data_IF_780247130965
#
_entry.id   IF_780247130965
#
_cell.length_a   1.000
_cell.length_b   1.000
_cell.length_c   1.000
_cell.angle_alpha   90.00
_cell.angle_beta   90.00
_cell.angle_gamma   90.00
#
_symmetry.space_group_name_H-M   'P 1'
#
loop_
_entity.id
_entity.type
_entity.pdbx_description
1 polymer ?
#
# COMPACT_ATOMS: atom_id res chain seq x y z
N UNK A 1 12.16 6.63 -29.44
CA UNK A 1 11.01 6.25 -28.87
C UNK A 1 11.83 4.83 -27.76
N UNK A 2 12.24 5.51 -26.44
CA UNK A 2 12.79 4.94 -25.48
C UNK A 2 11.89 4.54 -24.59
N UNK A 3 11.67 2.69 -24.32
CA UNK A 3 10.79 2.58 -23.18
C UNK A 3 11.61 2.46 -22.38
N UNK A 4 11.21 3.41 -21.37
CA UNK A 4 11.67 3.09 -20.34
C UNK A 4 10.93 2.21 -19.03
N UNK A 5 11.14 0.71 -19.13
CA UNK A 5 10.60 -0.08 -18.42
C UNK A 5 10.97 0.46 -17.17
N UNK A 6 9.99 0.69 -16.14
CA UNK A 6 10.31 0.54 -15.08
C UNK A 6 10.13 -0.72 -14.43
N UNK A 7 11.25 -0.55 -14.02
CA UNK A 7 11.71 -2.51 -13.55
C UNK A 7 11.00 -2.65 -11.91
N UNK A 8 10.20 -2.84 -11.78
CA UNK A 8 9.48 -3.25 -9.99
C UNK A 8 10.10 -4.00 -9.42
N UNK A 9 11.12 -5.18 -10.01
CA UNK A 9 12.04 -5.74 -9.59
C UNK A 9 13.00 -5.31 -8.53
N UNK A 10 13.84 -4.18 -8.67
CA UNK A 10 14.61 -3.06 -8.13
C UNK A 10 14.45 -2.83 -6.75
N UNK A 11 12.97 -3.07 -5.75
CA UNK A 11 12.62 -2.98 -4.68
C UNK A 11 12.42 -4.30 -4.11
N UNK A 12 12.83 -5.40 -4.02
CA UNK A 12 12.59 -6.44 -3.24
C UNK A 12 14.18 -7.00 -3.20
N UNK A 13 15.32 -6.08 -2.37
CA UNK A 13 16.40 -6.62 -2.03
C UNK A 13 15.95 -7.14 -0.42
N UNK A 14 16.29 -8.42 -0.14
CA UNK A 14 16.16 -8.52 1.33
C UNK A 14 17.23 -7.44 2.12
N UNK A 15 16.93 -6.65 3.19
CA UNK A 15 17.96 -6.40 3.48
C UNK A 15 18.41 -7.81 4.84
N UNK A 16 19.21 -8.67 4.26
CA UNK A 16 19.96 -9.52 5.04
C UNK A 16 20.88 -9.19 5.44
N UNK A 17 21.64 -8.83 6.87
CA UNK A 17 22.83 -8.84 7.83
C UNK A 17 22.65 -7.22 7.92
N UNK A 18 22.86 -6.92 9.15
CA UNK A 18 23.16 -6.21 9.86
C UNK A 18 23.00 -6.67 11.50
N UNK A 19 23.67 -7.56 12.05
CA UNK A 19 23.52 -8.25 13.39
C UNK A 19 24.63 -7.59 14.03
N UNK A 20 23.40 -6.75 14.76
CA UNK A 20 23.52 -5.49 16.00
C UNK A 20 23.85 -6.84 17.14
N UNK A 21 24.42 -7.12 17.24
CA UNK A 21 25.35 -8.21 18.39
C UNK A 21 24.59 -7.41 20.06
N UNK A 22 23.69 -7.26 20.26
CA UNK A 22 23.42 -7.23 21.97
C UNK A 22 23.42 -7.97 22.43
N UNK A 23 23.97 -7.81 23.74
CA UNK A 23 24.17 -9.47 24.91
C UNK A 23 22.72 -9.86 25.76
N UNK A 24 23.06 -11.17 25.85
CA UNK A 24 22.25 -12.12 26.56
C UNK A 24 21.83 -11.40 27.68
N UNK A 25 20.61 -10.91 27.94
CA UNK A 25 19.74 -11.33 29.37
C UNK A 25 19.04 -12.85 29.63
N UNK A 26 19.50 -13.79 29.78
CA UNK A 26 18.96 -14.96 29.92
C UNK A 26 17.85 -14.63 30.92
N UNK A 27 16.55 -14.01 30.30
CA UNK A 27 15.30 -13.92 31.47
C UNK A 27 15.09 -15.07 30.75
N UNK A 28 14.31 -16.19 31.42
CA UNK A 28 13.13 -16.85 31.13
C UNK A 28 11.58 -16.60 30.57
N UNK A 29 11.90 -16.07 29.64
CA UNK A 29 10.59 -15.56 29.24
C UNK A 29 9.89 -16.73 28.72
N UNK A 30 8.46 -16.66 29.18
CA UNK A 30 8.08 -18.40 29.04
C UNK A 30 7.66 -17.93 27.04
N UNK A 31 8.06 -19.28 26.80
CA UNK A 31 7.81 -19.79 25.11
C UNK A 31 6.22 -19.88 25.09
N UNK A 32 6.21 -18.44 24.30
CA UNK A 32 5.13 -17.97 23.73
C UNK A 32 4.40 -19.12 23.14
N UNK A 33 4.11 -20.21 23.71
CA UNK A 33 3.56 -21.72 23.08
C UNK A 33 2.95 -21.20 21.90
N UNK A 34 3.19 -21.55 20.25
CA UNK A 34 3.29 -21.40 19.26
C UNK A 34 1.77 -22.12 19.19
N UNK A 35 0.74 -21.57 19.67
CA UNK A 35 -0.70 -22.40 19.38
C UNK A 35 -1.51 -22.08 18.15
N UNK A 36 -1.76 -23.06 18.00
CA UNK A 36 -3.08 -23.37 17.02
C UNK A 36 -4.23 -22.41 16.99
N UNK A 37 -4.74 -21.81 16.24
CA UNK A 37 -5.66 -20.90 16.32
C UNK A 37 -7.29 -21.90 16.76
N UNK A 38 -8.16 -21.32 17.21
CA UNK A 38 -8.96 -22.51 17.25
C UNK A 38 -9.84 -22.41 15.77
N UNK A 39 -10.11 -23.73 15.89
CA UNK A 39 -10.94 -24.25 14.05
C UNK A 39 -9.78 -23.90 13.31
N UNK A 40 -8.32 -23.43 13.22
CA UNK A 40 -7.76 -23.30 12.17
C UNK A 40 -7.51 -24.97 11.70
N UNK A 41 -7.16 -25.28 10.35
CA UNK A 41 -7.41 -26.59 9.86
C UNK A 41 -6.05 -27.02 10.07
N UNK A 42 -5.44 -28.77 10.03
CA UNK A 42 -4.36 -29.08 10.26
C UNK A 42 -4.54 -29.65 8.80
N UNK A 43 -3.34 -30.44 8.55
CA UNK A 43 -2.69 -30.90 7.24
C UNK A 43 -1.75 -32.39 7.72
N UNK A 44 -1.61 -33.17 6.93
CA UNK A 44 -0.67 -34.74 7.09
C UNK A 44 0.43 -34.25 6.87
N UNK A 45 0.79 -33.67 6.24
CA UNK A 45 2.29 -32.99 5.88
C UNK A 45 2.56 -31.44 5.78
N UNK A 46 3.57 -31.02 5.57
CA UNK A 46 3.97 -29.12 5.34
C UNK A 46 3.83 -29.09 3.80
N UNK A 47 3.73 -30.20 2.88
CA UNK A 47 4.04 -30.42 1.65
C UNK A 47 2.47 -30.60 1.07
N UNK A 48 1.27 -30.98 1.64
CA UNK A 48 0.10 -30.38 1.52
C UNK A 48 -0.83 -29.30 1.99
N UNK A 49 0.16 -28.57 3.21
CA UNK A 49 -0.56 -27.40 3.90
C UNK A 49 -0.30 -26.70 2.45
N UNK A 50 1.20 -26.66 2.14
CA UNK A 50 1.49 -25.45 0.79
C UNK A 50 0.68 -25.84 -0.34
N UNK A 51 0.39 -26.95 -0.91
CA UNK A 51 -0.44 -27.46 -2.15
C UNK A 51 -1.75 -26.80 -2.02
N UNK A 52 -2.39 -27.10 -0.75
CA UNK A 52 -3.63 -26.51 -0.45
C UNK A 52 -3.92 -25.08 -0.45
N UNK A 53 -2.33 -24.22 0.17
CA UNK A 53 -2.67 -23.05 0.24
C UNK A 53 -2.94 -22.13 -1.20
N UNK A 54 -1.71 -22.62 -2.04
CA UNK A 54 -1.94 -22.57 -3.18
C UNK A 54 -3.26 -22.24 -4.12
N UNK A 55 -3.87 -24.27 -3.90
CA UNK A 55 -4.84 -24.12 -4.47
C UNK A 55 -6.14 -23.09 -4.48
N UNK A 56 -6.37 -23.26 -2.60
CA UNK A 56 -7.30 -22.00 -2.46
C UNK A 56 -7.04 -20.41 -3.00
N UNK A 57 -5.63 -19.87 -2.87
CA UNK A 57 -5.73 -18.69 -3.67
C UNK A 57 -5.55 -19.03 -5.02
N UNK A 58 -5.55 -20.06 -5.68
CA UNK A 58 -6.04 -20.01 -7.73
C UNK A 58 -7.28 -20.09 -7.69
N UNK A 59 -7.96 -20.54 -7.09
CA UNK A 59 -9.38 -20.39 -6.88
C UNK A 59 -10.39 -19.77 -6.41
N UNK A 60 -9.38 -18.84 -5.93
CA UNK A 60 -9.68 -17.61 -5.27
C UNK A 60 -11.02 -17.77 -4.09
N UNK A 61 -10.58 -18.85 -3.39
CA UNK A 61 -11.40 -19.66 -2.25
C UNK A 61 -11.17 -19.07 -0.82
N UNK A 62 -11.57 -17.94 -0.70
CA UNK A 62 -11.45 -17.03 0.36
C UNK A 62 -11.70 -17.97 2.31
N UNK A 63 -13.15 -18.58 2.18
CA UNK A 63 -13.22 -19.22 2.88
C UNK A 63 -12.33 -20.47 3.52
N UNK A 64 -11.59 -21.05 2.68
CA UNK A 64 -10.70 -22.50 2.85
C UNK A 64 -9.35 -21.50 2.92
N UNK A 65 -9.21 -20.62 2.54
CA UNK A 65 -7.75 -19.52 3.44
C UNK A 65 -7.91 -19.30 4.86
N UNK A 66 -9.05 -18.70 4.87
CA UNK A 66 -9.26 -18.40 6.18
C UNK A 66 -9.44 -19.44 7.53
N UNK A 67 -9.62 -20.47 7.12
CA UNK A 67 -9.79 -22.21 7.49
C UNK A 67 -8.35 -22.72 7.77
N UNK A 68 -7.66 -22.17 6.91
CA UNK A 68 -5.73 -22.73 7.12
C UNK A 68 -5.23 -21.70 7.73
N UNK A 69 -5.62 -20.23 8.02
CA UNK A 69 -4.95 -19.08 8.64
C UNK A 69 -5.29 -18.97 9.57
N UNK A 70 -6.66 -19.34 10.29
CA UNK A 70 -7.39 -19.21 11.49
C UNK A 70 -8.20 -17.95 11.46
N UNK A 71 -8.93 -17.19 12.39
CA UNK A 71 -9.63 -16.10 12.34
C UNK A 71 -8.87 -14.76 12.48
N UNK A 72 -6.94 -15.22 12.85
CA UNK A 72 -6.78 -13.64 11.62
C UNK A 72 -6.12 -13.84 11.03
N UNK A 73 -6.51 -14.68 10.21
CA UNK A 73 -5.72 -14.69 8.59
C UNK A 73 -6.68 -13.56 7.74
N UNK A 74 -7.92 -13.45 8.23
CA UNK A 74 -8.57 -12.17 7.51
C UNK A 74 -8.06 -10.82 7.22
N UNK A 75 -6.97 -10.60 8.05
CA UNK A 75 -6.51 -8.71 7.61
C UNK A 75 -4.75 -9.64 7.17
N UNK A 76 -4.62 -10.72 6.92
CA UNK A 76 -3.47 -10.65 5.70
C UNK A 76 -4.42 -11.29 4.26
N UNK A 77 -5.07 -11.85 4.37
CA UNK A 77 -6.26 -11.70 2.96
C UNK A 77 -6.42 -10.44 2.32
N UNK A 78 -7.22 -9.70 3.08
CA UNK A 78 -7.77 -8.52 2.72
C UNK A 78 -7.35 -7.40 3.15
N UNK A 79 -6.94 -6.20 1.92
CA UNK A 79 -6.17 -5.32 2.57
C UNK A 79 -7.40 -4.00 2.54
N UNK A 80 -8.43 -4.11 2.08
CA UNK A 80 -9.52 -3.30 1.65
C UNK A 80 -9.48 -3.08 0.31
N UNK A 81 -7.81 -3.45 -0.28
CA UNK A 81 -7.85 -3.00 -1.62
C UNK A 81 -7.95 -4.65 -2.59
N UNK A 82 -9.28 -4.68 -2.92
CA UNK A 82 -9.47 -6.12 -3.67
C UNK A 82 -8.51 -6.18 -4.97
N UNK A 83 -7.84 -4.95 -5.81
CA UNK A 83 -7.15 -5.48 -6.85
C UNK A 83 -5.37 -5.85 -6.48
N UNK A 84 -5.21 -5.25 -5.27
CA UNK A 84 -4.32 -5.49 -4.88
C UNK A 84 -4.17 -6.41 -4.47
N UNK A 85 -5.38 -6.68 -3.54
CA UNK A 85 -5.49 -8.43 -2.99
C UNK A 85 -5.25 -9.42 -4.10
N UNK A 86 -5.91 -9.28 -5.19
CA UNK A 86 -5.43 -9.83 -6.64
C UNK A 86 -5.17 -10.18 -7.22
N UNK A 87 -3.87 -9.15 -6.94
CA UNK A 87 -2.54 -9.08 -7.36
C UNK A 87 -1.48 -9.51 -6.53
N UNK A 88 -1.50 -9.55 -5.28
CA UNK A 88 -0.70 -10.02 -4.52
C UNK A 88 -0.67 -11.72 -4.86
N UNK A 89 -2.23 -12.12 -4.06
CA UNK A 89 -2.20 -13.82 -5.03
C UNK A 89 -1.73 -14.20 -5.82
N UNK A 90 -1.91 -13.72 -6.95
CA UNK A 90 -1.83 -14.11 -8.63
C UNK A 90 -0.27 -14.08 -8.42
N UNK A 91 0.58 -12.82 -7.88
CA UNK A 91 2.35 -12.94 -7.92
C UNK A 91 2.47 -14.28 -6.91
N UNK A 92 2.32 -14.61 -5.68
CA UNK A 92 2.41 -15.34 -4.94
C UNK A 92 2.08 -17.24 -5.97
N UNK A 93 1.54 -16.48 -6.52
CA UNK A 93 0.82 -18.06 -7.11
C UNK A 93 1.85 -18.24 -8.26
N UNK A 94 2.63 -17.49 -8.81
CA UNK A 94 3.06 -17.61 -10.23
C UNK A 94 4.55 -17.70 -9.68
N UNK A 95 5.12 -17.47 -7.98
CA UNK A 95 5.90 -17.83 -7.92
C UNK A 95 6.06 -19.02 -7.66
N UNK A 96 5.24 -19.44 -6.92
CA UNK A 96 5.11 -21.05 -6.48
C UNK A 96 5.27 -21.92 -7.36
N UNK A 97 4.38 -21.72 -8.67
CA UNK A 97 4.89 -22.49 -9.95
C UNK A 97 6.02 -22.23 -10.62
N UNK A 98 6.86 -21.12 -10.79
CA UNK A 98 8.62 -21.25 -10.83
C UNK A 98 9.01 -21.84 -9.96
N UNK A 99 9.25 -21.94 -8.93
CA UNK A 99 9.95 -22.39 -7.93
C UNK A 99 9.81 -22.89 -6.37
N UNK A 100 9.63 -23.83 -5.79
CA UNK A 100 9.11 -23.82 -4.20
C UNK A 100 9.78 -25.02 -3.89
N UNK A 101 10.28 -24.99 -2.81
CA UNK A 101 10.58 -26.08 -1.65
C UNK A 101 10.67 -25.24 -0.23
N UNK A 102 10.35 -26.31 0.43
CA UNK A 102 10.08 -26.09 2.23
C UNK A 102 11.70 -26.64 2.95
N UNK A 103 11.75 -25.53 4.09
CA UNK A 103 13.29 -26.02 4.30
C UNK A 103 12.87 -25.99 5.79
N UNK A 104 12.90 -26.97 6.79
CA UNK A 104 13.44 -26.77 7.97
C UNK A 104 14.11 -26.02 8.01
N UNK A 105 13.72 -24.86 9.29
CA UNK A 105 14.73 -23.91 10.27
C UNK A 105 15.13 -24.62 11.46
N UNK A 106 16.40 -23.75 11.38
CA UNK A 106 17.02 -24.56 12.95
C UNK A 106 15.98 -24.29 14.63
N UNK A 107 14.69 -23.50 14.21
CA UNK A 107 13.92 -23.24 15.35
C UNK A 107 12.76 -23.93 15.19
N UNK A 108 13.16 -25.07 14.90
CA UNK A 108 12.25 -26.42 14.27
C UNK A 108 10.26 -25.95 13.39
N UNK A 109 10.79 -24.50 13.02
CA UNK A 109 9.68 -24.01 11.88
C UNK A 109 10.02 -24.61 10.72
N UNK A 110 9.40 -24.92 9.84
CA UNK A 110 8.96 -25.27 8.43
C UNK A 110 9.09 -24.00 7.56
N UNK A 111 9.53 -23.52 6.65
CA UNK A 111 9.37 -22.64 5.48
C UNK A 111 9.38 -22.51 4.17
N UNK A 112 8.11 -22.31 3.74
CA UNK A 112 7.99 -22.06 2.20
C UNK A 112 8.85 -21.44 1.56
N UNK A 113 9.73 -21.66 0.61
CA UNK A 113 10.12 -20.82 0.07
C UNK A 113 9.89 -20.79 -1.83
N UNK A 114 9.81 -19.69 -2.17
CA UNK A 114 9.08 -19.43 -3.79
C UNK A 114 9.97 -18.89 -4.68
N UNK A 115 9.88 -18.85 -5.92
CA UNK A 115 10.11 -18.00 -7.33
C UNK A 115 12.21 -18.28 -7.29
N UNK A 116 12.50 -17.83 -8.58
CA UNK A 116 13.96 -18.29 -8.58
C UNK A 116 14.74 -17.19 -7.69
N UNK A 117 13.97 -16.49 -6.97
CA UNK A 117 14.87 -15.68 -5.87
C UNK A 117 14.98 -16.04 -4.07
N UNK A 118 14.25 -17.36 -4.57
CA UNK A 118 14.35 -17.92 -3.42
C UNK A 118 13.76 -17.20 -1.99
N UNK A 119 12.29 -16.65 -2.49
CA UNK A 119 11.95 -15.67 -1.38
C UNK A 119 11.00 -16.76 -0.49
N UNK A 120 11.54 -16.63 1.00
CA UNK A 120 11.30 -16.65 2.08
C UNK A 120 9.86 -16.38 2.34
N UNK A 121 8.24 -17.69 2.41
CA UNK A 121 6.89 -17.03 3.03
C UNK A 121 7.13 -16.67 4.39
N UNK A 122 6.68 -15.47 4.56
CA UNK A 122 6.58 -14.77 6.02
C UNK A 122 5.62 -15.61 7.10
N UNK A 123 5.24 -16.82 6.80
CA UNK A 123 4.31 -17.18 7.47
C UNK A 123 4.70 -18.79 7.54
N UNK A 124 5.63 -19.42 8.53
CA UNK A 124 5.41 -20.46 8.63
C UNK A 124 4.91 -21.97 8.88
N UNK A 125 4.99 -23.08 8.72
CA UNK A 125 4.38 -23.54 8.69
C UNK A 125 5.30 -24.82 10.24
N UNK A 126 4.23 -25.28 10.81
CA UNK A 126 4.76 -25.63 12.50
C UNK A 126 3.81 -27.13 12.68
N UNK A 127 5.06 -27.99 13.05
CA UNK A 127 4.18 -29.16 13.68
C UNK A 127 3.99 -29.78 15.15
N UNK A 128 2.32 -30.64 15.30
CA UNK A 128 2.03 -30.06 16.86
C UNK A 128 1.45 -32.03 16.50
N UNK A 129 1.18 -32.10 18.12
CA UNK A 129 0.47 -33.88 17.51
C UNK A 129 -0.60 -33.78 16.57
N UNK A 130 -1.59 -32.99 16.47
CA UNK A 130 -2.83 -33.09 15.86
C UNK A 130 -2.01 -32.56 14.13
N UNK A 131 -0.87 -32.30 13.28
CA UNK A 131 -0.32 -32.24 12.21
C UNK A 131 0.28 -31.22 12.16
N UNK A 132 0.59 -30.66 10.97
CA UNK A 132 1.11 -29.53 10.45
C UNK A 132 -0.26 -27.94 10.23
N UNK A 133 0.42 -27.12 10.55
CA UNK A 133 -0.46 -25.93 10.36
C UNK A 133 0.44 -24.28 10.17
N UNK A 134 -0.49 -23.34 9.76
CA UNK A 134 0.79 -22.11 9.28
C UNK A 134 0.56 -21.46 10.79
N UNK A 135 1.68 -21.18 11.26
CA UNK A 135 1.97 -19.73 12.33
C UNK A 135 1.40 -18.23 11.81
N UNK A 136 0.10 -18.12 11.40
CA UNK A 136 -0.68 -17.01 11.15
C UNK A 136 0.31 -15.91 12.15
N UNK A 137 0.21 -15.95 13.87
CA UNK A 137 0.24 -14.87 14.30
C UNK A 137 2.02 -14.44 14.31
N UNK A 138 2.88 -15.41 14.09
CA UNK A 138 4.55 -15.11 13.58
C UNK A 138 4.63 -14.35 12.42
N UNK A 139 3.61 -14.60 11.01
CA UNK A 139 3.65 -14.11 9.70
C UNK A 139 3.08 -12.96 9.58
N UNK A 140 1.91 -12.89 10.65
CA UNK A 140 1.15 -11.48 10.48
C UNK A 140 1.62 -10.13 10.75
N UNK A 141 2.30 -9.86 11.29
CA UNK A 141 3.03 -8.87 11.89
C UNK A 141 3.74 -8.21 10.80
N UNK A 142 4.48 -9.65 10.22
CA UNK A 142 5.89 -8.71 9.15
C UNK A 142 4.43 -8.75 7.72
N UNK A 143 3.67 -9.27 7.22
CA UNK A 143 3.08 -9.06 6.22
C UNK A 143 2.56 -7.49 6.48
N UNK A 144 1.65 -7.46 7.18
CA UNK A 144 1.15 -6.52 7.52
C UNK A 144 1.94 -5.03 7.61
N UNK A 145 3.61 -5.47 8.33
CA UNK A 145 4.29 -4.31 8.09
C UNK A 145 4.49 -3.69 6.83
N UNK A 146 5.10 -4.91 5.63
CA UNK A 146 5.46 -4.65 4.66
C UNK A 146 4.11 -4.15 3.67
N UNK A 147 3.13 -4.53 3.83
CA UNK A 147 1.91 -4.06 2.78
C UNK A 147 1.66 -2.60 3.51
N UNK A 148 1.70 -2.11 4.57
CA UNK A 148 1.49 -0.78 5.22
C UNK A 148 2.91 0.14 4.72
N UNK A 149 4.09 -0.66 4.46
CA UNK A 149 5.19 0.44 4.12
C UNK A 149 5.24 0.78 2.58
N UNK A 150 5.08 -0.16 1.88
CA UNK A 150 4.24 -0.13 0.42
C UNK A 150 3.52 0.84 0.08
N UNK A 151 2.25 0.97 0.72
CA UNK A 151 1.21 1.28 0.45
C UNK A 151 1.64 2.81 0.82
N UNK A 152 1.94 3.19 1.66
CA UNK A 152 2.07 4.45 2.56
C UNK A 152 3.54 5.03 1.43
N UNK A 153 4.45 4.37 1.04
CA UNK A 153 5.44 5.18 0.10
C UNK A 153 4.80 5.35 -1.24
N UNK A 154 3.48 4.14 -1.71
CA UNK A 154 2.80 4.47 -3.05
C UNK A 154 2.19 5.93 -2.68
N UNK A 155 1.59 6.09 -1.16
CA UNK A 155 0.46 7.24 -1.40
C UNK A 155 1.12 8.25 -0.80
N UNK A 156 2.18 8.16 -0.98
CA UNK A 156 2.97 9.84 -1.04
C UNK A 156 3.66 10.31 -2.19
N UNK A 157 3.70 9.18 -3.09
CA UNK A 157 4.16 9.44 -4.37
C UNK A 157 3.22 9.91 -5.12
N UNK A 158 1.97 9.43 -4.89
CA UNK A 158 0.87 9.96 -5.89
C UNK A 158 0.31 11.59 -5.31
N UNK A 159 0.29 11.76 -4.05
CA UNK A 159 0.00 12.97 -3.11
C UNK A 159 1.25 13.90 -4.09
N UNK A 160 2.47 13.57 -4.19
CA UNK A 160 3.49 14.44 -5.43
C UNK A 160 2.98 14.72 -6.40
N UNK A 161 2.49 13.36 -6.90
CA UNK A 161 2.21 13.36 -7.97
C UNK A 161 0.79 14.28 -8.45
N UNK A 162 0.02 14.11 -7.79
CA UNK A 162 -1.24 15.34 -7.80
C UNK A 162 -0.95 16.49 -7.67
N UNK A 163 0.09 16.88 -6.37
CA UNK A 163 0.15 18.49 -6.57
C UNK A 163 1.08 18.88 -7.73
N UNK A 164 2.01 17.45 -8.47
CA UNK A 164 2.50 18.32 -9.56
C UNK A 164 1.82 18.83 -10.96
N UNK A 165 0.44 17.87 -11.07
CA UNK A 165 -0.49 17.95 -12.25
C UNK A 165 -1.55 19.11 -11.73
N UNK A 166 -1.72 19.34 -10.57
CA UNK A 166 -2.23 20.67 -10.19
C UNK A 166 -1.69 21.89 -10.94
N UNK A 167 -0.67 22.08 -10.62
CA UNK A 167 0.34 23.06 -11.01
C UNK A 167 0.32 23.19 -12.47
N UNK A 168 0.37 22.16 -13.24
CA UNK A 168 0.27 21.56 -14.70
C UNK A 168 -0.87 22.31 -15.26
N UNK A 169 -2.42 21.67 -14.47
CA UNK A 169 -3.19 21.85 -15.21
C UNK A 169 -3.66 23.95 -14.93
N UNK A 170 -3.19 24.03 -13.86
CA UNK A 170 -3.41 25.71 -13.47
C UNK A 170 -2.72 26.38 -14.67
N UNK A 171 -1.32 26.29 -15.11
CA UNK A 171 -1.12 26.73 -15.65
C UNK A 171 -1.38 26.45 -17.70
N UNK A 172 -2.40 25.25 -17.56
CA UNK A 172 -2.76 25.16 -18.75
C UNK A 172 -4.33 25.67 -18.89
N UNK A 173 -5.19 25.93 -17.41
CA UNK A 173 -6.42 26.70 -17.63
C UNK A 173 -6.61 28.02 -16.88
N UNK A 174 -5.56 28.58 -17.56
CA UNK A 174 -5.56 29.96 -17.14
C UNK A 174 -5.72 30.21 -15.87
N UNK A 175 -5.26 29.78 -14.30
CA UNK A 175 -5.08 30.44 -13.28
C UNK A 175 -6.15 29.56 -12.44
N UNK A 176 -6.95 28.62 -13.02
CA UNK A 176 -7.72 27.77 -12.36
C UNK A 176 -7.06 26.52 -11.80
N UNK A 177 -7.79 25.81 -10.93
CA UNK A 177 -7.10 24.52 -10.36
C UNK A 177 -8.34 23.46 -10.41
N UNK A 178 -7.72 22.34 -10.68
CA UNK A 178 -9.37 21.19 -10.98
C UNK A 178 -9.85 20.64 -9.60
N UNK A 179 -10.71 21.01 -9.41
CA UNK A 179 -11.42 20.63 -8.47
C UNK A 179 -12.15 19.47 -7.85
N UNK A 180 -11.70 18.10 -9.05
CA UNK A 180 -11.70 16.94 -8.33
C UNK A 180 -10.75 16.19 -8.97
N UNK A 181 -10.32 14.89 -9.04
CA UNK A 181 -9.11 14.17 -9.77
C UNK A 181 -10.06 13.46 -10.67
N UNK A 182 -10.93 13.40 -10.83
CA UNK A 182 -11.58 12.80 -11.94
C UNK A 182 -12.37 13.62 -12.45
N UNK A 183 -12.30 14.31 -14.15
CA UNK A 183 -13.17 14.97 -14.96
C UNK A 183 -14.84 14.50 -15.09
N UNK A 184 -15.91 15.41 -14.79
CA UNK A 184 -17.02 14.64 -15.33
C UNK A 184 -17.02 14.76 -16.68
N UNK A 185 -17.84 13.46 -17.52
CA UNK A 185 -17.99 13.05 -18.80
C UNK A 185 -18.27 14.49 -19.81
N UNK A 186 -16.92 14.32 -20.47
CA UNK A 186 -17.08 15.47 -21.36
C UNK A 186 -16.57 16.44 -21.24
N UNK A 187 -16.12 17.01 -19.79
CA UNK A 187 -15.53 17.93 -19.41
C UNK A 187 -14.35 17.89 -18.75
N UNK A 188 -13.25 18.67 -18.70
CA UNK A 188 -11.98 19.10 -18.31
C UNK A 188 -11.65 19.98 -17.13
N UNK A 189 -12.68 19.65 -15.92
CA UNK A 189 -12.50 20.26 -14.72
C UNK A 189 -12.31 18.86 -13.59
N UNK A 190 -11.46 18.03 -13.86
CA UNK A 190 -10.45 17.15 -12.85
C UNK A 190 -8.84 17.33 -13.74
N UNK A 191 -8.27 16.55 -12.89
CA UNK A 191 -6.83 15.94 -13.30
C UNK A 191 -6.57 15.20 -14.07
N UNK A 192 -7.79 14.22 -14.37
CA UNK A 192 -7.83 13.23 -15.54
C UNK A 192 -8.95 13.47 -16.07
N UNK A 193 -9.35 13.14 -17.73
CA UNK A 193 -10.27 13.37 -19.01
C UNK A 193 -9.35 11.99 -19.92
N UNK A 194 -10.72 11.20 -20.32
CA UNK A 194 -10.29 10.20 -21.57
C UNK A 194 -10.01 11.25 -22.81
N UNK A 195 -8.75 10.99 -23.37
CA UNK A 195 -8.29 11.87 -24.86
C UNK A 195 -8.24 10.98 -25.62
N UNK A 196 -8.68 11.66 -26.90
CA UNK A 196 -8.88 10.44 -28.21
C UNK A 196 -6.85 10.75 -28.59
N UNK A 197 -7.19 9.60 -29.28
CA UNK A 197 -5.67 9.14 -30.32
C UNK A 197 -5.26 10.36 -30.96
N UNK A 198 -3.84 11.09 -30.13
CA UNK A 198 -2.72 12.41 -30.78
C UNK A 198 -3.63 13.54 -30.57
N UNK A 199 -4.43 13.43 -29.61
CA UNK A 199 -4.42 14.87 -28.37
C UNK A 199 -3.51 14.64 -26.93
N UNK A 200 -3.29 15.87 -26.62
CA UNK A 200 -2.74 15.81 -25.29
C UNK A 200 -2.89 15.11 -24.01
N UNK A 201 -2.03 14.26 -23.43
CA UNK A 201 -3.01 13.37 -22.07
C UNK A 201 -3.24 14.77 -21.23
N UNK A 202 -4.12 14.24 -20.05
CA UNK A 202 -4.20 14.90 -18.63
C UNK A 202 -3.28 14.81 -18.22
N UNK A 203 -3.54 15.72 -17.54
CA UNK A 203 -2.17 16.20 -16.17
C UNK A 203 -1.97 14.57 -15.54
N UNK A 204 -2.71 13.98 -15.02
CA UNK A 204 -2.96 12.48 -14.18
C UNK A 204 -2.84 11.18 -15.44
N UNK A 205 -2.71 11.48 -16.67
CA UNK A 205 -3.00 10.57 -17.27
C UNK A 205 -2.34 8.82 -17.50
N UNK A 206 -0.51 9.41 -17.25
CA UNK A 206 0.12 8.35 -17.36
C UNK A 206 0.11 7.51 -15.51
N UNK A 207 -0.27 8.07 -14.54
CA UNK A 207 -0.36 7.42 -13.16
C UNK A 207 -2.21 6.90 -13.83
N UNK A 208 -3.03 7.23 -14.15
CA UNK A 208 -4.32 6.42 -14.48
C UNK A 208 -3.65 5.37 -15.33
N UNK A 209 -3.14 5.37 -16.66
CA UNK A 209 -2.67 4.86 -17.69
C UNK A 209 -1.91 3.21 -17.07
N UNK A 210 -1.42 3.30 -15.49
CA UNK A 210 -0.26 2.62 -15.02
C UNK A 210 -1.22 1.79 -13.95
N UNK A 211 -2.32 2.82 -13.30
CA UNK A 211 -3.48 1.83 -12.73
C UNK A 211 -4.41 0.74 -13.21
N UNK A 212 -4.83 1.78 -14.18
CA UNK A 212 -5.42 0.44 -15.50
C UNK A 212 -4.45 -0.41 -15.39
N UNK A 213 -3.49 -0.83 -15.75
CA UNK A 213 -2.57 -2.04 -16.26
C UNK A 213 -2.33 -3.06 -15.50
N UNK A 214 -2.91 -2.07 -13.92
CA UNK A 214 -2.59 -2.88 -12.75
C UNK A 214 -4.24 -3.27 -12.30
N UNK A 215 -5.43 -3.28 -13.24
CA UNK A 215 -6.33 -3.49 -13.00
C UNK A 215 -7.08 -2.89 -12.48
N UNK A 216 -7.43 -1.17 -11.85
CA UNK A 216 -7.73 -0.61 -11.38
C UNK A 216 -8.65 0.48 -12.37
N UNK A 217 -9.74 0.41 -11.73
CA UNK A 217 -11.10 0.62 -12.91
C UNK A 217 -10.70 2.37 -13.05
N UNK A 218 -10.48 2.79 -13.52
CA UNK A 218 -10.82 4.81 -14.11
C UNK A 218 -11.89 5.50 -13.83
N UNK A 219 -12.16 5.96 -13.20
CA UNK A 219 -13.70 7.19 -13.43
C UNK A 219 -14.13 7.01 -11.92
N UNK A 220 -15.27 7.89 -12.00
CA UNK A 220 -16.20 7.95 -10.41
C UNK A 220 -17.12 6.81 -10.33
N UNK A 221 -16.67 5.77 -9.81
CA UNK A 221 -17.81 5.19 -8.92
C UNK A 221 -18.53 5.75 -8.03
N UNK A 222 -19.99 5.07 -8.19
CA UNK A 222 -20.63 5.15 -6.94
C UNK A 222 -20.13 5.48 -5.23
N UNK A 223 -18.83 4.47 -4.94
CA UNK A 223 -18.42 4.15 -4.05
C UNK A 223 -16.71 4.59 -4.52
N UNK A 224 -16.38 5.00 -3.84
CA UNK A 224 -14.74 5.09 -3.86
C UNK A 224 -14.17 4.15 -3.79
N UNK A 225 -13.14 3.49 -4.74
CA UNK A 225 -12.30 2.59 -4.96
C UNK A 225 -10.48 3.25 -4.51
N UNK A 226 -9.89 2.51 -3.69
CA UNK A 226 -8.91 2.59 -3.19
C UNK A 226 -7.80 1.98 -4.49
N UNK A 227 -6.98 3.22 -4.07
CA UNK A 227 -5.64 2.92 -4.80
C UNK A 227 -4.26 2.96 -3.66
N UNK A 228 -3.93 1.35 -4.50
CA UNK A 228 -2.77 0.67 -3.42
C UNK A 228 -2.82 1.11 -2.16
N UNK A 229 -4.36 0.49 -1.53
CA UNK A 229 -4.83 0.75 -0.16
C UNK A 229 -5.13 2.17 0.47
N UNK A 230 -5.49 2.69 -0.65
CA UNK A 230 -5.49 4.32 -0.21
C UNK A 230 -6.20 5.41 -0.70
N UNK A 231 -7.25 5.88 -0.14
CA UNK A 231 -8.43 6.81 -0.67
C UNK A 231 -7.62 8.29 -1.17
N UNK A 232 -7.90 8.94 -1.79
CA UNK A 232 -7.65 10.41 -2.16
C UNK A 232 -8.67 11.26 -2.72
N UNK A 233 -8.51 12.48 -1.89
CA UNK A 233 -9.53 13.23 -2.49
C UNK A 233 -9.09 14.98 -2.02
N UNK A 234 -9.65 15.71 -3.15
CA UNK A 234 -9.28 17.22 -3.00
C UNK A 234 -9.93 18.18 -1.85
N UNK A 235 -9.32 18.62 -1.25
CA UNK A 235 -9.65 19.90 -0.32
C UNK A 235 -9.72 21.08 -0.59
N UNK A 236 -10.76 21.99 -0.12
CA UNK A 236 -11.60 23.30 -0.49
C UNK A 236 -11.12 24.35 0.56
N UNK A 237 -10.27 24.11 0.83
CA UNK A 237 -9.80 25.28 1.91
C UNK A 237 -8.78 24.84 2.76
N UNK A 238 -7.76 25.80 3.49
CA UNK A 238 -6.90 25.61 4.22
C UNK A 238 -7.00 26.02 5.47
N UNK A 239 -6.58 25.71 6.34
CA UNK A 239 -6.79 26.29 8.00
C UNK A 239 -5.50 27.61 7.91
N UNK A 240 -5.65 27.82 9.54
CA UNK A 240 -4.29 28.66 9.99
C UNK A 240 -3.08 28.59 9.53
N UNK A 241 -2.90 27.24 10.10
CA UNK A 241 -0.82 26.45 9.53
C UNK A 241 -0.96 26.30 8.69
N UNK A 242 -1.31 26.65 7.77
CA UNK A 242 -0.96 26.74 6.37
C UNK A 242 -0.24 27.99 5.99
N UNK A 243 -0.13 27.48 4.88
CA UNK A 243 1.52 29.19 4.60
C UNK A 243 0.49 30.22 4.12
N UNK A 244 0.32 31.27 4.24
CA UNK A 244 -0.90 32.14 3.56
C UNK A 244 -1.95 32.47 4.70
N UNK A 245 -2.19 31.78 5.90
CA UNK A 245 -3.05 31.26 6.75
C UNK A 245 -4.61 30.81 6.21
N UNK A 246 -5.56 31.24 7.27
CA UNK A 246 -7.35 30.42 6.35
C UNK A 246 -7.31 31.10 5.32
N UNK A 247 -7.87 30.47 4.31
CA UNK A 247 -8.73 30.51 3.13
C UNK A 247 -9.74 29.47 2.94
N UNK A 248 -10.74 30.14 1.50
CA UNK A 248 -11.16 29.44 1.16
C UNK A 248 -10.62 28.92 -0.59
N UNK A 249 -10.34 27.96 -1.02
CA UNK A 249 -9.80 28.02 -2.01
C UNK A 249 -10.72 27.80 -3.47
N UNK A 250 -12.04 28.10 -3.43
CA UNK A 250 -13.08 28.50 -4.13
C UNK A 250 -13.71 29.02 -3.76
N UNK A 251 -13.55 30.40 -4.98
CA UNK A 251 -14.31 31.43 -5.29
C UNK A 251 -14.68 31.63 -6.38
N UNK A 252 -16.12 32.49 -6.28
CA UNK A 252 -17.00 32.55 -7.48
C UNK A 252 -17.49 30.84 -8.35
N UNK A 253 -17.25 29.81 -7.33
CA UNK A 253 -17.34 28.84 -8.33
C UNK A 253 -16.07 28.17 -8.52
N UNK A 254 -14.89 28.74 -8.47
CA UNK A 254 -13.51 28.25 -9.43
C UNK A 254 -12.59 28.20 -8.46
N UNK A 255 -11.60 27.10 -8.46
CA UNK A 255 -10.78 26.73 -7.24
C UNK A 255 -9.53 27.81 -7.67
N UNK A 256 -9.36 28.90 -7.27
CA UNK A 256 -8.47 30.20 -7.29
C UNK A 256 -7.42 30.15 -6.68
N UNK A 257 -7.68 29.70 -5.68
CA UNK A 257 -6.90 30.31 -4.26
C UNK A 257 -5.72 29.56 -3.94
N UNK A 258 -5.87 28.31 -4.65
CA UNK A 258 -4.76 27.37 -4.28
C UNK A 258 -5.70 25.97 -4.52
N UNK A 259 -4.67 24.61 -3.75
CA UNK A 259 -5.45 23.42 -3.74
C UNK A 259 -4.73 22.40 -2.56
N UNK A 260 -5.70 21.68 -2.27
CA UNK A 260 -4.97 20.37 -1.57
C UNK A 260 -5.42 18.97 -1.81
N UNK A 261 -5.06 17.94 -0.92
CA UNK A 261 -5.36 16.89 -1.50
C UNK A 261 -4.99 16.46 0.44
N UNK A 262 -6.33 14.70 0.53
CA UNK A 262 -5.58 14.03 1.43
C UNK A 262 -5.29 12.60 1.21
N UNK A 263 -4.41 11.70 1.82
CA UNK A 263 -4.55 10.47 1.38
C UNK A 263 -5.14 9.43 2.58
N UNK A 264 -5.93 8.52 2.73
CA UNK A 264 -5.71 8.12 4.25
C UNK A 264 -6.18 6.62 3.42
N UNK A 265 -5.95 5.56 4.23
CA UNK A 265 -5.76 4.03 3.98
C UNK A 265 -7.33 3.47 4.47
N UNK A 266 -7.82 2.72 3.21
CA UNK A 266 -8.87 2.26 2.88
C UNK A 266 -9.23 1.25 4.34
N UNK A 267 -8.47 0.37 4.68
CA UNK A 267 -8.47 -0.08 6.08
C UNK A 267 -7.39 0.38 7.17
N UNK A 268 -7.69 0.99 8.32
CA UNK A 268 -6.48 1.70 8.87
C UNK A 268 -5.83 -0.17 9.74
N UNK A 269 -4.45 0.29 9.80
CA UNK A 269 -4.15 -1.04 10.14
C UNK A 269 -3.62 -2.51 9.46
N UNK A 270 -4.48 -2.33 8.38
CA UNK A 270 -4.60 -3.18 7.48
C UNK A 270 -3.64 -2.70 6.27
N UNK A 271 -4.10 -1.17 5.48
CA UNK A 271 -3.79 -1.12 4.20
C UNK A 271 -2.68 0.05 4.32
N UNK A 272 -2.79 0.90 5.95
CA UNK A 272 -2.07 1.80 6.45
C UNK A 272 -2.17 2.36 7.10
N UNK A 273 -1.19 2.83 7.89
CA UNK A 273 -1.51 3.63 9.78
C UNK A 273 -1.67 5.14 9.10
N UNK A 274 -0.65 5.64 8.55
CA UNK A 274 -0.93 6.95 7.96
C UNK A 274 -1.63 7.92 7.18
N UNK A 275 -2.30 9.06 7.43
CA UNK A 275 -2.50 9.57 6.43
C UNK A 275 -2.36 10.98 5.79
N UNK A 276 -1.76 11.29 4.65
CA UNK A 276 -1.13 12.26 3.89
C UNK A 276 -2.09 13.71 3.58
N UNK A 277 -1.16 14.77 4.41
CA UNK A 277 -2.14 15.83 3.28
C UNK A 277 -1.13 16.69 2.48
N UNK A 278 -1.44 16.97 1.46
CA UNK A 278 -0.44 18.09 0.59
C UNK A 278 -1.08 19.21 -0.40
N UNK A 279 -0.22 20.25 -0.10
CA UNK A 279 -1.27 21.54 -0.67
C UNK A 279 -0.29 21.67 -1.86
N UNK A 280 -0.67 23.27 -2.20
CA UNK A 280 -0.14 24.02 -3.21
C UNK A 280 1.90 23.82 -2.83
N UNK A 281 2.49 23.83 -1.84
CA UNK A 281 3.51 23.74 -1.66
C UNK A 281 4.65 22.35 -1.82
N UNK A 282 3.92 21.60 -2.27
CA UNK A 282 3.80 20.35 -2.55
C UNK A 282 4.98 19.08 -1.55
N UNK A 283 4.56 19.92 -0.37
CA UNK A 283 5.08 19.40 0.99
C UNK A 283 3.96 18.04 1.96
N UNK A 284 4.65 16.91 1.38
CA UNK A 284 3.17 15.90 1.70
C UNK A 284 3.88 15.98 3.43
N UNK A 285 2.50 15.96 4.20
CA UNK A 285 2.36 15.63 5.70
C UNK A 285 2.08 14.45 6.06
N UNK A 286 2.25 13.88 7.57
CA UNK A 286 1.80 12.69 7.42
C UNK A 286 1.05 12.59 9.27
N UNK A 287 -0.57 12.23 9.34
CA UNK A 287 -0.44 11.84 10.95
C UNK A 287 -1.32 10.32 10.80
N UNK A 288 -1.21 9.90 11.86
CA UNK A 288 -1.84 8.85 12.49
C UNK A 288 -3.34 9.03 13.07
N UNK A 289 -4.18 8.86 12.12
CA UNK A 289 -5.24 9.55 13.03
C UNK A 289 -6.23 8.51 13.61
N UNK A 290 -5.84 7.24 13.98
CA UNK A 290 -6.03 6.36 14.43
C UNK A 290 -7.15 5.28 14.13
N UNK A 291 -7.84 5.13 15.27
CA UNK A 291 -9.09 3.94 14.25
C UNK A 291 -10.52 4.48 13.74
N UNK A 292 -9.98 5.90 13.97
CA UNK A 292 -11.06 6.77 13.31
C UNK A 292 -11.03 7.43 12.29
N UNK A 293 -9.70 7.13 11.76
CA UNK A 293 -9.17 7.38 10.24
C UNK A 293 -10.30 7.87 9.33
N UNK A 294 -11.04 6.69 8.88
CA UNK A 294 -11.76 7.03 7.35
C UNK A 294 -12.85 7.83 7.98
N UNK A 295 -13.65 7.90 9.28
CA UNK A 295 -14.81 8.77 9.59
C UNK A 295 -14.35 10.44 9.86
N UNK A 296 -12.52 10.75 9.90
CA UNK A 296 -12.03 11.95 10.39
C UNK A 296 -11.79 12.50 8.54
N UNK A 297 -11.33 11.56 7.58
CA UNK A 297 -11.11 11.69 6.70
C UNK A 297 -11.31 11.94 5.46
N UNK A 298 -12.48 11.09 5.14
CA UNK A 298 -13.04 11.02 4.69
C UNK A 298 -14.02 12.35 4.19
N UNK A 299 -14.27 12.89 5.27
CA UNK A 299 -15.15 14.59 5.74
C UNK A 299 -14.22 15.57 5.55
N UNK A 300 -12.85 14.75 5.91
CA UNK A 300 -11.50 16.37 5.82
C UNK A 300 -12.16 17.15 4.70
N UNK A 301 -12.28 18.63 4.79
CA UNK A 301 -12.51 19.60 3.48
C UNK A 301 -11.43 20.39 4.09
N UNK A 302 -10.52 20.54 4.88
CA UNK A 302 -9.40 21.29 5.59
C UNK A 302 -8.02 21.22 5.38
N UNK A 303 -6.84 21.52 4.44
CA UNK A 303 -5.76 21.41 4.41
C UNK A 303 -5.33 22.15 5.57
N UNK A 304 -4.53 21.29 6.88
CA UNK A 304 -4.14 22.24 7.56
C UNK A 304 -2.98 21.89 8.89
N UNK A 305 -1.84 21.96 8.40
CA UNK A 305 -0.18 21.22 9.17
C UNK A 305 -0.31 21.79 9.97
N UNK A 306 -0.61 21.56 11.43
CA UNK A 306 -0.58 22.08 12.52
C UNK A 306 0.36 21.48 12.73
N UNK A 307 1.28 21.23 14.21
CA UNK A 307 2.30 20.54 15.19
C UNK A 307 2.14 19.22 15.27
N UNK A 308 0.76 18.68 14.81
CA UNK A 308 0.35 17.41 15.23
C UNK A 308 0.78 16.60 13.57
N UNK A 309 1.05 17.06 12.16
CA UNK A 309 1.01 17.14 11.19
C UNK A 309 3.14 16.99 11.06
N UNK A 310 3.44 15.70 10.72
CA UNK A 310 4.72 15.84 10.77
C UNK A 310 5.17 15.47 9.14
N UNK A 311 6.21 16.09 8.58
CA UNK A 311 6.90 15.78 7.00
C UNK A 311 7.00 14.09 6.99
N UNK A 312 6.13 14.20 5.67
CA UNK A 312 6.44 12.47 5.41
C UNK A 312 8.43 12.81 4.54
N UNK A 313 8.65 11.73 5.51
CA UNK A 313 10.37 11.58 5.26
C UNK A 313 10.16 10.55 3.77
N UNK A 314 10.65 11.20 2.45
CA UNK A 314 11.38 10.11 1.44
C UNK A 314 12.25 9.27 1.86
N UNK A 315 11.46 8.43 1.67
CA UNK A 315 13.04 7.21 2.06
C UNK A 315 14.04 7.55 1.26
N UNK A 316 14.68 8.27 1.76
CA UNK A 316 15.99 8.45 1.28
C UNK A 316 16.38 7.06 0.53
N UNK A 317 17.14 6.74 -0.84
CA UNK A 317 17.81 5.82 -1.47
C UNK A 317 18.87 5.89 -1.39
N UNK A 318 19.44 5.54 -0.22
CA UNK A 318 20.91 5.35 0.23
C UNK A 318 21.46 4.31 -0.54
N UNK A 319 20.95 3.52 -1.73
CA UNK A 319 21.36 2.74 -2.20
C UNK A 319 22.78 3.05 -3.97
N UNK A 320 22.11 4.30 -4.12
CA UNK A 320 23.00 5.16 -5.08
C UNK A 320 23.98 5.35 -4.76
N UNK A 321 24.65 5.60 -3.70
CA UNK A 321 26.19 5.97 -3.38
C UNK A 321 27.59 4.99 -3.41
N UNK A 322 27.26 4.37 -4.52
CA UNK A 322 28.94 3.52 -4.65
C UNK A 322 29.93 3.97 -3.54
N UNK A 323 30.81 3.41 -3.38
CA UNK A 323 32.24 4.16 -2.38
C UNK A 323 32.49 4.85 -3.57
N UNK A 324 32.98 6.02 -2.99
CA UNK A 324 34.32 6.91 -4.13
C UNK A 324 35.65 5.58 -3.49
N UNK A 325 36.29 5.95 -4.80
CA UNK A 325 37.80 4.97 -4.86
C UNK A 325 38.66 6.03 -4.39
N UNK A 326 39.27 5.53 -3.49
CA UNK A 326 40.09 6.49 -3.13
C UNK A 326 41.67 5.86 -4.25
#
# INVERSE_FOLDING_TARGET
MQRTNLNIDKWYRPAVREVVALAIFAGCLPAIGLAQQPGQKTFASAEEASNSLVAAMQNKHEKALLEFLGPDGKEIISSGDEVEDLQTRANFVQRYLEMHRLVNEPDGTTVLYIGAKNWPTPIPLIHNANGWYFDTEAGKREILYRRIGRNEMSAIRVCEELAAAEREYHDAQHSQYAQAIFSDEGQHNGLYWKVAAGEPQSPIGPLVANAVAQGYAPGRSRAPTPYRGYYFHVLTMQGKHASGGAKQYIVDGKMTEGFAFVAYPAEYRSSGVMTFIVGSDGVVYQRDLGKSTDAIASSMKTYNPDSAWKKAEESSDTSARGPKAR
#
